data_IF_016818467858
#
_entry.id   IF_016818467858
#
_cell.length_a   1.000
_cell.length_b   1.000
_cell.length_c   1.000
_cell.angle_alpha   90.00
_cell.angle_beta   90.00
_cell.angle_gamma   90.00
#
_symmetry.space_group_name_H-M   'P 1'
#
loop_
_entity.id
_entity.type
_entity.pdbx_description
1 polymer ?
#
# COMPACT_ATOMS: atom_id res chain seq x y z
N UNK A 1 -16.46 25.88 2.39
CA UNK A 1 -15.26 25.27 2.74
C UNK A 1 -15.25 25.06 1.49
N UNK A 2 -13.69 25.03 0.88
CA UNK A 2 -13.16 24.34 -0.32
C UNK A 2 -12.57 23.34 -0.45
N UNK A 3 -12.93 22.36 -1.25
CA UNK A 3 -11.93 20.78 -1.03
C UNK A 3 -10.11 21.32 -1.11
N UNK A 4 -10.12 22.60 -1.63
CA UNK A 4 -8.31 22.78 -1.31
C UNK A 4 -8.10 23.03 0.34
N UNK A 5 -8.74 24.00 1.00
CA UNK A 5 -8.71 23.98 2.30
C UNK A 5 -8.58 22.61 3.16
N UNK A 6 -9.34 22.08 2.75
CA UNK A 6 -9.89 20.37 3.99
C UNK A 6 -8.38 19.82 3.00
N UNK A 7 -7.72 20.02 2.38
CA UNK A 7 -6.65 19.26 1.80
C UNK A 7 -5.27 20.15 2.31
N UNK A 8 -5.24 21.05 2.23
CA UNK A 8 -4.52 22.09 3.11
C UNK A 8 -4.12 21.52 4.23
N UNK A 9 -5.38 21.51 5.28
CA UNK A 9 -5.44 21.35 6.53
C UNK A 9 -4.86 19.86 6.98
N UNK A 10 -5.30 18.97 6.02
CA UNK A 10 -4.94 17.53 6.35
C UNK A 10 -3.27 17.20 6.24
N UNK A 11 -2.96 18.02 4.65
CA UNK A 11 -1.67 17.57 4.61
C UNK A 11 -0.69 18.14 5.73
N UNK A 12 -0.61 19.53 6.18
CA UNK A 12 0.15 20.36 7.31
C UNK A 12 0.07 19.71 8.61
N UNK A 13 -0.89 18.52 8.86
CA UNK A 13 -0.22 17.93 10.38
C UNK A 13 0.56 16.84 10.00
N UNK A 14 1.10 17.03 9.00
CA UNK A 14 2.49 16.30 8.73
C UNK A 14 3.87 16.97 8.83
N UNK A 15 4.26 18.24 8.87
CA UNK A 15 4.98 19.77 9.20
C UNK A 15 5.60 18.74 10.11
N UNK A 16 5.46 18.06 11.01
CA UNK A 16 6.55 17.36 12.50
C UNK A 16 7.19 16.51 11.72
N UNK A 17 7.04 16.00 10.48
CA UNK A 17 8.41 14.97 9.95
C UNK A 17 9.53 15.85 9.06
N UNK A 18 9.29 16.86 9.53
CA UNK A 18 10.13 17.73 8.23
C UNK A 18 10.88 18.65 9.28
N UNK A 19 12.35 19.06 9.31
CA UNK A 19 12.74 19.70 9.91
C UNK A 19 12.75 20.92 9.85
N UNK A 20 12.74 21.28 8.33
CA UNK A 20 12.96 22.50 8.05
C UNK A 20 11.57 23.07 7.04
N UNK A 21 10.38 24.22 7.40
CA UNK A 21 9.70 24.31 6.84
C UNK A 21 9.75 24.60 5.45
N UNK A 22 10.55 25.13 4.87
CA UNK A 22 10.66 24.96 3.31
C UNK A 22 10.99 24.09 2.52
N UNK A 23 11.34 22.63 2.79
CA UNK A 23 11.34 21.46 2.44
C UNK A 23 9.60 20.72 2.68
N UNK A 24 9.30 21.06 3.85
CA UNK A 24 7.76 20.73 3.82
C UNK A 24 7.00 21.49 3.27
N UNK A 25 7.17 22.78 2.24
CA UNK A 25 6.40 23.36 1.67
C UNK A 25 6.48 22.89 0.04
N UNK A 26 8.30 22.87 -0.50
CA UNK A 26 7.96 21.54 -1.31
C UNK A 26 7.71 20.20 -1.13
N UNK A 27 7.13 19.53 -0.26
CA UNK A 27 6.49 18.25 -0.23
C UNK A 27 5.49 18.53 -0.46
N UNK A 28 4.66 19.19 0.28
CA UNK A 28 3.04 19.54 0.06
C UNK A 28 2.96 20.05 -1.53
N UNK A 29 3.78 20.66 -2.04
CA UNK A 29 3.76 21.54 -3.55
C UNK A 29 4.08 20.31 -4.62
N UNK A 30 4.92 19.48 -4.24
CA UNK A 30 4.81 17.97 -4.81
C UNK A 30 3.57 17.37 -4.98
N UNK A 31 3.12 17.03 -3.25
CA UNK A 31 1.93 16.61 -3.51
C UNK A 31 0.71 17.21 -4.12
N UNK A 32 0.35 18.37 -4.32
CA UNK A 32 -0.14 19.28 -4.98
C UNK A 32 -0.35 19.05 -6.35
N UNK A 33 0.92 19.12 -7.07
CA UNK A 33 1.25 18.60 -8.24
C UNK A 33 0.87 17.16 -8.53
N UNK A 34 1.28 16.24 -7.65
CA UNK A 34 0.63 14.72 -7.91
C UNK A 34 -1.26 14.45 -7.93
N UNK A 35 -1.68 15.83 -7.28
CA UNK A 35 -3.09 15.80 -7.54
C UNK A 35 -3.79 16.17 -8.29
N UNK A 36 -2.99 17.32 -9.21
CA UNK A 36 -4.25 17.72 -10.40
C UNK A 36 -2.58 17.47 -11.68
N UNK A 37 -1.85 17.09 -11.74
CA UNK A 37 -0.68 16.69 -12.96
C UNK A 37 -2.19 15.52 -13.99
N UNK A 38 -2.05 15.83 -15.19
CA UNK A 38 -2.83 14.91 -16.40
C UNK A 38 -1.81 13.81 -16.52
N UNK A 39 -0.16 13.79 -16.49
CA UNK A 39 0.23 13.01 -17.18
C UNK A 39 1.43 12.67 -16.03
N UNK A 40 2.20 11.68 -16.41
CA UNK A 40 3.20 10.69 -15.15
C UNK A 40 4.26 10.95 -15.82
N UNK A 41 5.08 12.21 -16.30
CA UNK A 41 6.42 12.37 -16.69
C UNK A 41 7.36 12.55 -15.42
N UNK A 42 6.96 11.96 -14.08
CA UNK A 42 8.00 12.49 -12.84
C UNK A 42 7.86 13.84 -12.50
N UNK A 43 8.85 14.36 -11.98
CA UNK A 43 8.87 15.62 -11.62
C UNK A 43 8.38 16.65 -12.40
N UNK A 44 8.88 16.87 -13.62
CA UNK A 44 8.50 17.53 -14.78
C UNK A 44 6.94 17.78 -14.90
N UNK A 45 6.17 16.72 -14.70
CA UNK A 45 4.58 16.93 -14.79
C UNK A 45 4.19 18.21 -13.13
N UNK A 46 4.82 17.77 -12.54
CA UNK A 46 4.34 19.08 -11.06
C UNK A 46 4.86 19.78 -11.72
N UNK A 47 5.75 20.03 -12.20
CA UNK A 47 6.23 21.32 -12.47
C UNK A 47 5.18 22.32 -13.71
N UNK A 48 4.67 21.44 -14.83
CA UNK A 48 3.83 21.63 -15.59
C UNK A 48 2.41 22.12 -15.06
N UNK A 49 1.99 20.97 -14.41
CA UNK A 49 0.76 21.02 -13.58
C UNK A 49 0.39 22.06 -12.45
N UNK A 50 1.36 22.85 -11.85
CA UNK A 50 1.19 23.57 -11.09
C UNK A 50 1.69 25.12 -11.79
N UNK A 51 2.31 24.67 -13.09
CA UNK A 51 2.81 26.33 -13.83
C UNK A 51 3.72 27.12 -12.79
N UNK A 52 4.75 26.14 -12.34
CA UNK A 52 6.04 26.53 -11.75
C UNK A 52 6.97 26.92 -12.54
N UNK A 53 7.82 28.24 -12.13
CA UNK A 53 8.90 28.16 -12.83
C UNK A 53 10.18 27.05 -13.12
N UNK A 54 10.68 27.01 -14.21
CA UNK A 54 11.38 25.77 -14.60
C UNK A 54 12.39 25.42 -13.70
N UNK A 55 12.87 26.62 -12.83
CA UNK A 55 14.05 26.33 -11.68
C UNK A 55 13.43 25.89 -10.70
N UNK A 56 12.15 25.92 -10.51
CA UNK A 56 11.69 25.15 -9.08
C UNK A 56 11.78 22.93 -9.79
N UNK A 57 12.12 22.79 -10.75
CA UNK A 57 12.62 21.61 -11.33
C UNK A 57 13.75 20.80 -9.91
N UNK A 58 15.02 21.40 -9.95
CA UNK A 58 16.04 21.12 -9.63
C UNK A 58 15.62 20.98 -8.15
N UNK A 59 14.89 22.36 -7.59
CA UNK A 59 14.20 22.08 -5.94
C UNK A 59 13.50 21.22 -5.40
N UNK A 60 13.27 20.81 -6.34
CA UNK A 60 12.21 19.29 -5.78
C UNK A 60 12.56 18.36 -5.81
N UNK A 61 13.44 17.78 -7.07
CA UNK A 61 14.35 17.04 -7.03
C UNK A 61 15.27 17.11 -5.49
N UNK A 62 15.55 17.83 -5.46
CA UNK A 62 16.26 18.21 -3.93
C UNK A 62 15.61 18.09 -2.94
N UNK A 63 14.49 18.64 -2.69
CA UNK A 63 13.57 17.80 -2.05
C UNK A 63 13.26 16.59 -1.42
N UNK A 64 13.22 15.60 -2.69
CA UNK A 64 13.01 14.39 -2.28
C UNK A 64 14.30 13.54 -1.89
N UNK A 65 15.41 14.43 -2.16
CA UNK A 65 17.09 13.80 -2.08
C UNK A 65 17.21 14.36 0.00
N UNK A 66 16.59 15.15 0.51
CA UNK A 66 16.68 16.33 1.40
C UNK A 66 16.66 15.43 2.76
N UNK A 67 17.59 15.10 3.26
CA UNK A 67 17.93 14.43 4.55
C UNK A 67 16.61 15.26 5.67
N UNK A 68 16.12 16.70 5.58
CA UNK A 68 15.20 17.52 6.52
C UNK A 68 13.61 16.42 6.45
N UNK A 69 13.75 15.33 5.37
CA UNK A 69 12.17 14.94 5.04
C UNK A 69 12.97 13.22 6.16
N UNK A 70 11.92 13.12 7.62
CA UNK A 70 12.12 11.97 8.44
C UNK A 70 11.07 11.16 7.86
N UNK A 71 11.77 10.31 6.72
CA UNK A 71 11.07 9.35 5.96
C UNK A 71 10.09 8.48 7.51
N UNK A 72 10.48 7.91 7.90
CA UNK A 72 9.48 6.98 8.52
C UNK A 72 8.57 7.87 9.67
N UNK A 73 8.90 8.88 10.26
CA UNK A 73 8.11 9.56 11.09
C UNK A 73 6.93 9.87 10.06
N UNK A 74 7.50 10.46 8.54
CA UNK A 74 6.04 10.76 7.73
C UNK A 74 5.13 9.87 7.73
N UNK A 75 5.63 8.29 7.62
CA UNK A 75 4.90 7.42 7.44
C UNK A 75 4.12 7.37 8.44
N UNK A 76 4.53 7.18 10.05
CA UNK A 76 3.81 7.19 11.08
C UNK A 76 2.59 7.87 11.43
N UNK A 77 3.60 9.82 10.46
CA UNK A 77 2.27 10.66 11.20
C UNK A 77 1.20 10.58 10.02
N UNK A 78 1.42 10.08 8.82
CA UNK A 78 0.62 9.57 7.71
C UNK A 78 -0.54 8.49 8.46
N UNK A 79 -0.09 7.51 8.57
CA UNK A 79 -0.59 6.17 9.21
C UNK A 79 -1.84 6.67 10.56
N UNK A 80 -1.48 7.70 10.99
CA UNK A 80 -2.14 8.34 12.60
C UNK A 80 -3.07 9.42 12.03
N UNK A 81 -2.82 9.77 11.19
CA UNK A 81 -3.32 10.94 9.91
C UNK A 81 -4.93 9.65 9.56
N UNK A 82 -4.18 8.95 8.09
CA UNK A 82 -5.58 8.02 8.02
C UNK A 82 -6.53 7.56 9.60
N UNK A 83 -5.61 7.26 10.29
CA UNK A 83 -6.91 6.76 11.06
C UNK A 83 -7.66 7.52 11.92
N UNK A 84 -7.78 9.16 11.66
CA UNK A 84 -8.26 10.02 11.79
C UNK A 84 -9.31 10.76 11.09
N UNK A 85 -8.78 10.61 9.76
CA UNK A 85 -9.05 10.97 8.63
C UNK A 85 -10.60 10.26 8.15
N UNK A 86 -10.40 9.12 8.50
CA UNK A 86 -11.32 7.78 8.15
C UNK A 86 -12.23 7.16 9.49
N UNK A 87 -13.38 7.36 9.80
CA UNK A 87 -13.59 7.60 10.88
C UNK A 87 -14.27 5.91 11.53
N UNK A 88 -14.60 5.41 10.16
CA UNK A 88 -15.01 4.29 9.63
C UNK A 88 -13.63 2.90 9.55
N UNK A 89 -12.59 2.99 10.36
CA UNK A 89 -12.04 1.74 9.53
C UNK A 89 -12.64 0.76 9.85
N UNK A 90 -12.38 -0.37 8.53
CA UNK A 90 -12.75 -1.76 8.82
C UNK A 90 -12.55 -2.63 9.89
N UNK A 91 -13.34 -2.74 11.37
CA UNK A 91 -12.90 -3.54 12.02
C UNK A 91 -14.04 -4.78 12.44
N UNK A 92 -13.17 -6.19 12.64
CA UNK A 92 -13.06 -7.13 13.03
C UNK A 92 -12.65 -7.37 14.38
N UNK A 93 -14.15 -7.72 15.30
CA UNK A 93 -13.14 -8.31 17.04
C UNK A 93 -12.70 -7.17 17.20
N UNK A 94 -12.77 -5.82 17.71
CA UNK A 94 -11.84 -4.35 17.85
C UNK A 94 -10.51 -3.95 16.93
N UNK A 95 -10.43 -5.15 16.31
CA UNK A 95 -9.34 -4.88 15.57
C UNK A 95 -9.10 -4.28 14.00
N UNK A 96 -8.54 -3.83 13.64
CA UNK A 96 -8.23 -3.21 12.19
C UNK A 96 -7.60 -4.12 10.99
N UNK A 97 -8.27 -3.60 10.00
CA UNK A 97 -7.68 -4.62 9.12
C UNK A 97 -6.79 -4.25 7.99
N UNK A 98 -5.12 -4.82 8.10
CA UNK A 98 -4.43 -4.72 7.15
C UNK A 98 -3.94 -5.14 6.09
N UNK A 99 -4.36 -4.91 5.12
CA UNK A 99 -4.11 -5.72 3.64
C UNK A 99 -2.62 -5.40 3.45
N UNK A 100 -1.52 -6.97 2.94
CA UNK A 100 -0.09 -6.31 2.19
C UNK A 100 0.02 -7.25 1.26
N UNK A 101 0.82 -6.21 0.27
CA UNK A 101 1.30 -7.58 -1.05
C UNK A 101 2.50 -6.84 -1.44
N UNK A 102 2.94 -7.70 -2.75
CA UNK A 102 4.40 -6.82 -2.96
C UNK A 102 3.59 -6.60 -4.96
N UNK A 103 4.80 -5.51 -4.78
CA UNK A 103 4.42 -4.97 -6.54
C UNK A 103 5.86 -4.46 -7.37
N UNK A 104 5.68 -4.66 -8.32
CA UNK A 104 6.54 -5.16 -9.41
C UNK A 104 6.73 -4.18 -10.18
N UNK A 105 7.31 -3.02 -10.28
CA UNK A 105 7.32 -1.52 -11.38
C UNK A 105 8.61 -1.85 -12.26
N UNK A 106 8.49 -1.95 -13.50
CA UNK A 106 9.47 -1.61 -14.39
C UNK A 106 10.02 -0.07 -14.39
N UNK A 107 11.35 -0.57 -14.74
CA UNK A 107 11.93 0.88 -14.70
C UNK A 107 13.55 0.89 -16.06
N UNK A 108 12.88 2.16 -16.82
CA UNK A 108 14.15 1.80 -18.05
C UNK A 108 15.62 2.45 -17.60
N UNK A 109 15.81 3.01 -16.55
CA UNK A 109 16.87 4.01 -15.97
C UNK A 109 18.14 2.79 -15.80
N UNK A 110 18.85 2.56 -16.41
CA UNK A 110 19.91 1.87 -16.38
C UNK A 110 21.27 2.26 -15.17
N UNK A 111 21.11 3.51 -14.62
CA UNK A 111 21.80 3.73 -13.95
C UNK A 111 20.97 3.84 -12.16
N UNK A 112 20.14 3.23 -11.63
CA UNK A 112 19.07 3.12 -10.76
C UNK A 112 19.69 1.88 -9.64
N UNK A 113 19.80 2.59 -8.36
CA UNK A 113 20.21 1.49 -7.88
C UNK A 113 18.33 0.88 -7.41
N UNK A 114 18.53 -0.58 -6.80
CA UNK A 114 18.18 -1.51 -6.53
C UNK A 114 17.39 -1.89 -7.92
N UNK A 115 17.21 -1.50 -9.30
CA UNK A 115 16.90 -1.89 -10.60
C UNK A 115 17.50 -3.65 -10.33
N UNK A 116 16.62 -4.43 -10.85
CA UNK A 116 17.25 -5.93 -11.55
C UNK A 116 16.16 -6.41 -12.04
N UNK A 117 16.57 -7.84 -12.85
CA UNK A 117 15.52 -8.64 -13.31
C UNK A 117 15.03 -9.14 -12.39
N UNK A 118 13.21 -9.11 -12.86
CA UNK A 118 12.53 -9.53 -11.96
C UNK A 118 11.08 -10.39 -12.82
N UNK A 119 10.89 -12.00 -12.01
CA UNK A 119 9.78 -12.94 -12.83
C UNK A 119 8.56 -12.07 -12.38
N UNK A 120 8.08 -11.93 -13.61
CA UNK A 120 6.44 -11.32 -13.08
C UNK A 120 5.88 -12.53 -13.03
N UNK A 121 5.13 -12.91 -12.15
CA UNK A 121 4.02 -14.14 -11.84
C UNK A 121 2.77 -14.08 -12.39
N UNK A 122 2.10 -13.47 -13.70
CA UNK A 122 1.20 -13.09 -14.54
C UNK A 122 0.88 -14.40 -14.98
N UNK A 123 -0.83 -14.34 -14.60
CA UNK A 123 -1.60 -15.35 -15.19
C UNK A 123 -2.31 -14.78 -16.77
N UNK A 124 -2.14 -13.71 -17.14
CA UNK A 124 -1.79 -12.91 -18.24
C UNK A 124 -0.80 -12.80 -19.27
N UNK A 125 -1.39 -13.55 -20.61
CA UNK A 125 -0.26 -13.44 -21.30
C UNK A 125 0.01 -12.21 -22.14
N UNK A 126 -0.25 -11.23 -21.66
CA UNK A 126 -0.01 -10.07 -22.28
C UNK A 126 1.41 -9.49 -21.14
N UNK A 127 1.46 -9.50 -20.24
CA UNK A 127 3.08 -8.97 -19.45
C UNK A 127 3.78 -9.67 -19.53
N UNK A 128 5.20 -9.11 -20.11
CA UNK A 128 6.30 -10.46 -20.48
C UNK A 128 6.78 -10.68 -19.09
N UNK A 129 7.24 -12.25 -19.13
CA UNK A 129 7.50 -13.04 -18.03
C UNK A 129 8.21 -12.33 -17.19
N UNK A 130 9.53 -11.64 -17.60
CA UNK A 130 10.57 -10.62 -16.93
C UNK A 130 10.36 -9.32 -17.11
N UNK A 131 11.20 -8.91 -16.29
CA UNK A 131 11.17 -6.80 -16.41
C UNK A 131 12.28 -6.47 -15.50
N UNK A 132 12.90 -5.61 -15.84
CA UNK A 132 13.69 -4.66 -15.24
C UNK A 132 13.02 -3.90 -14.10
N UNK A 133 13.54 -3.55 -13.13
CA UNK A 133 12.27 -2.66 -12.27
C UNK A 133 12.57 -2.71 -10.74
N UNK A 134 11.64 -2.17 -9.84
CA UNK A 134 12.18 -2.48 -8.98
C UNK A 134 10.62 -3.17 -8.15
N UNK A 135 11.48 -4.25 -7.08
CA UNK A 135 10.39 -5.06 -6.14
C UNK A 135 10.01 -4.79 -4.84
N UNK A 136 8.85 -3.92 -4.61
CA UNK A 136 8.06 -2.66 -3.08
C UNK A 136 7.25 -4.11 -3.09
N UNK A 137 7.08 -3.88 -1.19
CA UNK A 137 6.36 -4.45 -0.67
C UNK A 137 5.29 -3.26 -0.22
N UNK A 138 4.12 -3.08 0.09
CA UNK A 138 2.95 -1.95 0.66
C UNK A 138 2.32 -2.60 1.58
N UNK A 139 1.65 -2.03 2.60
CA UNK A 139 0.76 -1.83 3.26
C UNK A 139 -0.16 -1.03 3.17
N UNK A 140 -1.70 -1.40 3.38
CA UNK A 140 -2.24 -0.79 3.21
C UNK A 140 -3.65 -0.85 4.30
N UNK A 141 -4.70 0.17 5.05
CA UNK A 141 -5.60 -0.07 6.04
C UNK A 141 -6.97 0.00 5.10
N UNK A 142 -7.98 -1.35 5.26
CA UNK A 142 -9.27 -0.85 4.83
C UNK A 142 -9.97 -0.63 5.88
N UNK A 143 -11.09 0.67 4.71
CA UNK A 143 -11.72 1.76 5.44
C UNK A 143 -13.34 1.21 4.91
N UNK A 144 -14.27 1.37 5.70
CA UNK A 144 -15.58 1.59 4.98
C UNK A 144 -16.16 3.21 4.69
N UNK A 145 -16.67 3.05 3.28
CA UNK A 145 -16.96 4.07 3.06
C UNK A 145 -18.58 3.77 2.62
N UNK A 146 -19.98 4.31 2.94
CA UNK A 146 -20.99 4.30 2.35
C UNK A 146 -20.81 2.57 2.37
N UNK A 147 -21.42 2.03 1.29
CA UNK A 147 -21.75 0.45 0.65
C UNK A 147 -20.44 -0.11 0.65
N UNK A 148 -19.35 0.41 0.11
CA UNK A 148 -18.13 0.31 -0.40
C UNK A 148 -16.91 0.02 1.01
N UNK A 149 -16.13 -0.96 0.34
CA UNK A 149 -14.78 -0.97 0.77
C UNK A 149 -13.41 -0.55 -0.28
N UNK A 150 -12.41 -0.02 0.76
CA UNK A 150 -11.40 0.32 0.02
C UNK A 150 -10.05 0.22 0.78
N UNK A 151 -9.46 0.38 0.18
CA UNK A 151 -7.80 0.27 0.44
C UNK A 151 -7.02 1.44 0.59
N UNK A 152 -6.55 2.43 1.58
CA UNK A 152 -5.73 3.27 1.74
C UNK A 152 -4.48 3.05 2.09
N UNK A 153 -3.03 3.20 1.67
CA UNK A 153 -2.16 2.90 1.30
C UNK A 153 -1.13 4.11 2.55
N UNK A 154 -0.52 3.07 2.90
CA UNK A 154 -0.27 3.66 4.48
C UNK A 154 1.25 3.83 4.22
N UNK A 155 2.08 2.72 3.64
CA UNK A 155 3.30 2.50 3.92
C UNK A 155 3.69 1.24 2.21
N UNK A 156 4.96 1.94 1.34
CA UNK A 156 5.38 1.26 0.32
C UNK A 156 7.21 1.09 0.24
N UNK A 157 7.28 0.17 0.30
CA UNK A 157 9.26 0.25 0.40
C UNK A 157 9.69 -0.31 -0.54
N UNK A 158 10.97 -0.22 -1.40
CA UNK A 158 11.67 -0.94 -2.02
C UNK A 158 12.39 -2.30 -1.48
N UNK A 159 12.26 -3.85 -1.56
CA UNK A 159 13.02 -4.49 -0.53
C UNK A 159 14.11 -5.54 -1.11
N UNK A 160 14.04 -5.21 -2.57
CA UNK A 160 14.67 -6.13 -3.26
C UNK A 160 15.69 -5.39 -4.23
N UNK A 161 16.84 -5.97 -4.99
CA UNK A 161 17.61 -5.25 -5.30
C UNK A 161 19.21 -5.38 -5.23
N UNK A 162 19.24 -4.73 -3.82
CA UNK A 162 20.64 -4.18 -2.45
C UNK A 162 20.88 -5.15 -1.70
N UNK A 163 22.20 -5.84 -1.94
CA UNK A 163 22.63 -6.57 -0.62
C UNK A 163 23.82 -5.58 -0.01
N UNK A 164 23.09 -5.18 0.98
CA UNK A 164 24.14 -4.13 1.91
C UNK A 164 25.39 -4.92 2.54
N UNK A 165 25.13 -6.20 3.33
CA UNK A 165 25.66 -7.26 4.16
C UNK A 165 25.75 -8.38 3.88
N UNK A 166 26.70 -9.36 3.29
CA UNK A 166 26.78 -10.87 2.99
C UNK A 166 26.30 -11.29 4.43
N UNK A 167 26.37 -10.93 5.42
CA UNK A 167 25.72 -11.08 6.89
C UNK A 167 24.25 -10.89 6.84
N UNK A 168 23.34 -10.33 6.12
CA UNK A 168 22.00 -10.08 5.96
C UNK A 168 21.53 -11.05 5.92
N UNK A 169 20.50 -11.70 6.71
CA UNK A 169 19.85 -12.78 6.23
C UNK A 169 18.16 -12.37 6.29
N UNK A 170 18.18 -11.04 6.32
CA UNK A 170 16.78 -10.92 6.21
C UNK A 170 15.71 -11.28 5.09
N UNK A 171 15.19 -12.19 5.57
CA UNK A 171 14.40 -13.00 3.99
C UNK A 171 13.40 -11.01 3.74
N UNK A 172 12.33 -11.33 2.02
CA UNK A 172 11.30 -10.71 2.39
C UNK A 172 10.25 -11.03 3.32
N UNK A 173 10.34 -11.68 3.85
CA UNK A 173 9.54 -11.68 4.98
C UNK A 173 9.60 -11.04 6.64
N UNK A 174 10.61 -11.01 6.42
CA UNK A 174 11.56 -10.13 7.28
C UNK A 174 11.14 -8.56 7.19
N UNK A 175 11.69 -8.07 5.97
CA UNK A 175 11.13 -6.86 5.69
C UNK A 175 9.51 -6.53 5.48
N UNK A 176 8.84 -7.46 5.58
CA UNK A 176 6.97 -7.07 5.54
C UNK A 176 6.59 -6.85 7.00
N UNK A 177 7.65 -7.92 7.49
CA UNK A 177 7.39 -7.69 9.27
C UNK A 177 8.46 -5.84 9.93
N UNK A 178 9.10 -5.48 9.17
CA UNK A 178 9.46 -4.09 9.16
C UNK A 178 8.96 -3.06 8.67
N UNK A 179 8.11 -3.35 7.67
CA UNK A 179 7.51 -2.25 6.80
C UNK A 179 5.88 -2.28 7.56
N UNK A 180 5.15 -3.37 8.34
CA UNK A 180 4.53 -3.09 9.17
C UNK A 180 5.11 -2.65 10.54
N UNK A 181 5.93 -2.28 11.32
CA UNK A 181 6.86 -1.51 12.24
C UNK A 181 6.90 0.07 11.83
N UNK A 182 7.24 -0.20 10.34
CA UNK A 182 7.39 1.41 10.17
C UNK A 182 6.33 2.04 9.57
N UNK A 183 4.98 1.30 9.03
CA UNK A 183 3.20 1.71 9.25
C UNK A 183 2.73 2.19 10.40
N UNK A 184 3.29 1.60 11.73
CA UNK A 184 3.39 2.34 12.77
C UNK A 184 1.73 2.51 13.09
N UNK A 185 0.93 1.23 13.32
CA UNK A 185 -0.14 1.11 13.59
C UNK A 185 -0.57 0.94 14.67
N UNK A 186 -0.91 1.40 15.91
CA UNK A 186 -1.01 0.91 17.63
C UNK A 186 -1.65 0.40 18.20
N UNK A 187 -2.67 0.13 17.33
CA UNK A 187 -3.78 -0.64 17.42
C UNK A 187 -3.73 -2.21 16.83
N UNK A 188 -4.40 -3.31 17.48
CA UNK A 188 -4.60 -4.26 17.21
C UNK A 188 -4.86 -4.51 15.81
N UNK A 189 -4.38 -5.85 14.68
CA UNK A 189 -4.89 -5.85 13.84
C UNK A 189 -4.91 -6.99 12.76
N UNK A 190 -5.67 -7.39 12.16
CA UNK A 190 -5.46 -8.53 11.15
C UNK A 190 -4.28 -8.19 10.25
N UNK A 191 -3.81 -8.99 10.28
CA UNK A 191 -3.05 -8.26 8.89
C UNK A 191 -3.31 -9.57 7.44
N UNK A 192 -3.96 -9.10 6.60
CA UNK A 192 -4.69 -10.21 5.43
C UNK A 192 -3.58 -9.68 4.21
N UNK A 193 -3.25 -11.05 3.97
CA UNK A 193 -1.95 -10.95 2.82
C UNK A 193 -2.05 -12.66 2.53
N UNK A 194 -1.67 -12.99 1.00
CA UNK A 194 -1.25 -14.16 0.21
C UNK A 194 -0.39 -15.20 0.64
N UNK A 195 -0.92 -16.57 -0.08
CA UNK A 195 0.14 -17.77 0.28
C UNK A 195 1.46 -17.49 1.16
N UNK A 196 2.13 -16.40 0.03
CA UNK A 196 3.44 -16.61 0.48
C UNK A 196 3.76 -16.12 1.99
N UNK A 197 2.83 -15.49 2.77
CA UNK A 197 3.02 -14.76 3.77
C UNK A 197 2.50 -16.02 5.05
N UNK A 198 2.11 -17.11 4.38
CA UNK A 198 1.72 -18.74 5.02
C UNK A 198 3.23 -18.94 5.86
N UNK A 199 3.91 -18.07 6.85
CA UNK A 199 5.14 -18.75 7.28
C UNK A 199 5.34 -18.35 8.82
N UNK A 200 6.14 -19.52 9.58
CA UNK A 200 6.29 -19.26 10.64
C UNK A 200 6.86 -17.27 11.29
N UNK A 201 7.66 -17.09 10.25
CA UNK A 201 8.25 -15.87 10.42
C UNK A 201 7.22 -14.60 10.83
N UNK A 202 6.17 -14.76 9.99
CA UNK A 202 5.16 -13.51 9.89
C UNK A 202 4.39 -13.90 11.12
N UNK A 203 4.01 -15.31 11.22
CA UNK A 203 3.31 -15.63 12.76
C UNK A 203 3.68 -14.83 13.85
N UNK A 204 4.78 -15.38 13.98
CA UNK A 204 5.25 -15.27 15.17
C UNK A 204 5.68 -13.94 15.53
N UNK A 205 6.11 -12.59 14.60
CA UNK A 205 6.33 -11.65 14.38
C UNK A 205 5.08 -10.92 14.71
N UNK A 206 4.12 -11.38 14.12
CA UNK A 206 2.90 -10.94 14.55
C UNK A 206 2.26 -10.86 15.76
N UNK A 207 2.10 -12.57 16.25
CA UNK A 207 1.75 -12.76 17.49
C UNK A 207 2.33 -12.21 18.87
N UNK A 208 3.89 -11.91 18.61
CA UNK A 208 4.47 -10.76 19.45
C UNK A 208 3.65 -9.33 19.73
N UNK A 209 3.09 -9.09 19.46
CA UNK A 209 2.16 -8.14 19.19
C UNK A 209 1.19 -7.85 18.93
N UNK A 210 0.57 -8.92 19.70
CA UNK A 210 -0.91 -9.16 19.83
C UNK A 210 -1.81 -8.87 18.30
N UNK A 211 -1.02 -9.05 17.55
CA UNK A 211 -1.88 -9.03 16.05
C UNK A 211 -2.06 -10.69 15.19
N UNK A 212 -3.12 -10.69 14.46
CA UNK A 212 -3.04 -11.82 13.72
C UNK A 212 -2.79 -11.75 12.18
N UNK A 213 -2.66 -13.03 11.51
CA UNK A 213 -2.56 -13.66 10.29
C UNK A 213 -3.90 -14.08 10.17
N UNK A 214 -4.34 -13.94 8.59
CA UNK A 214 -5.41 -13.95 8.01
C UNK A 214 -4.64 -14.32 6.55
N UNK A 215 -4.83 -15.60 5.85
CA UNK A 215 -4.30 -16.07 4.58
C UNK A 215 -4.32 -17.05 4.01
N UNK A 216 -4.76 -17.39 2.92
CA UNK A 216 -4.71 -18.18 1.44
C UNK A 216 -3.71 -19.62 2.40
N UNK A 217 -3.52 -21.04 2.25
CA UNK A 217 -3.08 -21.92 2.36
C UNK A 217 -2.74 -22.43 1.15
N UNK A 218 -1.38 -23.28 0.69
CA UNK A 218 -0.86 -24.12 -0.23
C UNK A 218 -1.34 -25.36 -0.07
N UNK A 219 -2.15 -25.88 -1.60
CA UNK A 219 -3.16 -27.34 -1.31
C UNK A 219 -1.77 -28.62 -0.34
N UNK A 220 -0.65 -28.62 -0.35
CA UNK A 220 0.15 -29.68 -0.01
C UNK A 220 0.75 -29.11 1.50
N UNK A 221 -0.48 -28.19 2.03
CA UNK A 221 0.20 -27.38 3.39
C UNK A 221 -0.81 -28.85 4.58
N UNK A 222 -0.04 -29.16 5.63
CA UNK A 222 -0.55 -30.15 6.72
C UNK A 222 -0.94 -29.48 8.04
N UNK A 223 -1.48 -30.03 8.54
CA UNK A 223 -1.74 -29.56 10.44
C UNK A 223 -1.79 -31.08 10.96
N UNK A 224 -2.15 -30.58 12.30
CA UNK A 224 -2.19 -32.13 13.54
C UNK A 224 -3.17 -31.70 13.84
N UNK A 225 -3.87 -32.72 14.36
CA UNK A 225 -4.72 -32.61 15.53
C UNK A 225 -4.26 -32.27 17.22
N UNK A 226 -4.88 -32.21 18.23
CA UNK A 226 -3.96 -32.16 19.56
C UNK A 226 -3.88 -33.30 19.80
N UNK A 227 -2.34 -33.62 20.80
CA UNK A 227 -2.34 -34.78 20.81
C UNK A 227 -3.58 -35.19 22.49
N UNK A 228 -3.56 -36.94 22.26
CA UNK A 228 -4.42 -37.29 23.31
C UNK A 228 -3.71 -38.27 23.82
N UNK A 229 -3.53 -38.05 25.18
CA UNK A 229 -2.71 -38.95 25.63
C UNK A 229 -3.53 -40.01 25.92
N UNK A 230 -2.78 -41.36 25.97
CA UNK A 230 -3.57 -42.77 25.46
C UNK A 230 -2.54 -43.52 26.56
N UNK A 231 -2.87 -43.62 28.02
CA UNK A 231 -2.21 -43.86 29.22
C UNK A 231 -0.99 -43.50 29.68
N UNK A 232 -0.14 -44.13 30.53
CA UNK A 232 0.58 -43.63 31.59
C UNK A 232 1.80 -42.61 30.64
N UNK A 233 2.19 -41.27 31.55
CA UNK A 233 2.80 -40.85 31.17
C UNK A 233 4.62 -41.23 30.84
N UNK A 234 4.91 -40.87 29.68
CA UNK A 234 6.65 -41.58 29.80
C UNK A 234 7.41 -40.39 30.00
N UNK A 235 8.58 -40.78 30.61
CA UNK A 235 9.42 -39.95 30.45
C UNK A 235 10.27 -39.04 29.52
N UNK A 236 9.98 -37.85 29.73
CA UNK A 236 10.61 -37.08 28.25
C UNK A 236 9.67 -36.03 27.90
N UNK A 237 10.09 -34.87 27.19
CA UNK A 237 8.99 -33.65 26.47
C UNK A 237 7.99 -34.67 26.01
N UNK A 238 6.94 -33.85 26.84
CA UNK A 238 5.21 -34.08 26.11
C UNK A 238 5.30 -33.86 24.47
N UNK A 239 4.53 -34.92 23.93
CA UNK A 239 4.15 -34.96 22.96
C UNK A 239 2.72 -34.21 22.42
N UNK A 240 2.96 -32.75 21.40
CA UNK A 240 2.26 -31.55 21.14
C UNK A 240 1.29 -32.19 19.78
N UNK A 241 1.59 -32.49 19.27
CA UNK A 241 1.17 -32.58 17.60
C UNK A 241 0.91 -34.77 17.91
N UNK A 242 -1.01 -34.66 17.39
CA UNK A 242 -1.51 -35.65 17.31
C UNK A 242 -1.25 -36.54 15.74
N UNK A 243 -2.23 -36.55 15.18
CA UNK A 243 -2.51 -37.19 14.15
C UNK A 243 -2.29 -36.44 12.55
N UNK A 244 -1.38 -36.19 11.67
CA UNK A 244 -1.16 -35.41 10.33
C UNK A 244 -2.24 -35.45 9.52
N UNK A 245 -3.09 -34.28 9.05
CA UNK A 245 -3.83 -34.23 8.10
C UNK A 245 -3.26 -33.47 7.34
N UNK A 246 -3.67 -33.83 5.83
CA UNK A 246 -3.39 -32.93 5.08
C UNK A 246 -4.30 -32.15 4.76
N UNK A 247 -4.12 -30.68 4.57
CA UNK A 247 -5.26 -29.48 4.73
C UNK A 247 -6.40 -29.66 3.30
N UNK A 248 -6.19 -30.46 2.18
CA UNK A 248 -6.31 -30.75 1.04
C UNK A 248 -7.45 -31.69 1.08
N UNK A 249 -7.86 -32.62 2.19
CA UNK A 249 -8.65 -33.41 2.46
C UNK A 249 -9.39 -32.91 3.24
N UNK A 250 -9.44 -31.49 3.76
CA UNK A 250 -11.06 -30.75 4.17
C UNK A 250 -11.68 -30.05 3.40
N UNK A 251 -11.40 -30.04 1.67
CA UNK A 251 -12.20 -29.68 0.55
C UNK A 251 -13.04 -31.08 0.04
N UNK A 252 -12.40 -32.28 0.95
CA UNK A 252 -12.84 -33.58 0.17
C UNK A 252 -14.28 -34.34 0.83
N UNK A 253 -14.15 -33.97 2.25
CA UNK A 253 -15.58 -34.10 2.76
C UNK A 253 -16.68 -33.61 2.73
N UNK A 254 -17.50 -33.82 1.40
CA UNK A 254 -18.94 -33.18 1.15
C UNK A 254 -19.78 -33.43 2.52
N UNK A 255 -19.82 -34.48 3.35
CA UNK A 255 -21.12 -34.63 4.36
C UNK A 255 -21.19 -33.00 6.11
N UNK A 256 -19.56 -32.86 5.85
CA UNK A 256 -19.65 -31.39 6.83
C UNK A 256 -19.60 -30.03 6.76
N UNK A 257 -19.92 -29.75 5.28
CA UNK A 257 -20.11 -28.50 5.10
C UNK A 257 -21.42 -27.85 5.69
N UNK A 258 -20.84 -26.27 6.24
CA UNK A 258 -22.10 -25.52 6.50
C UNK A 258 -22.42 -24.84 4.67
N UNK A 259 -23.58 -24.26 4.32
CA UNK A 259 -23.96 -23.27 3.75
C UNK A 259 -24.22 -21.95 4.15
N UNK A 260 -24.21 -21.23 3.29
CA UNK A 260 -24.32 -19.93 3.68
C UNK A 260 -24.04 -18.60 2.64
N UNK A 261 -24.75 -17.53 2.32
CA UNK A 261 -24.62 -16.80 1.34
C UNK A 261 -23.23 -16.04 0.81
N UNK A 262 -22.62 -15.98 0.18
CA UNK A 262 -21.55 -15.31 0.12
C UNK A 262 -21.11 -14.15 0.40
N UNK A 263 -19.96 -14.15 1.55
CA UNK A 263 -19.84 -12.70 1.89
C UNK A 263 -19.18 -11.51 1.14
N UNK A 264 -18.55 -12.18 0.08
CA UNK A 264 -17.57 -11.56 -1.19
C UNK A 264 -18.56 -10.49 -1.37
N UNK A 265 -17.78 -9.56 -1.61
CA UNK A 265 -17.81 -8.33 -2.09
C UNK A 265 -18.50 -8.36 -3.50
N UNK A 266 -20.35 -7.66 -3.74
CA UNK A 266 -20.37 -7.73 -4.90
C UNK A 266 -21.08 -9.20 -5.40
N UNK A 267 -20.88 -10.07 -4.53
CA UNK A 267 -21.32 -11.24 -4.92
C UNK A 267 -23.01 -10.77 -4.34
N UNK A 268 -24.33 -11.14 -5.14
CA UNK A 268 -25.78 -11.26 -4.62
C UNK A 268 -26.09 -12.81 -5.21
N UNK A 269 -26.91 -12.81 -3.90
CA UNK A 269 -27.56 -14.69 -4.76
C UNK A 269 -26.63 -15.84 -4.62
N UNK A 270 -25.46 -15.17 -4.20
CA UNK A 270 -24.24 -16.73 -4.22
C UNK A 270 -24.26 -17.70 -3.10
N UNK A 271 -24.51 -18.65 -3.09
CA UNK A 271 -24.10 -19.68 -1.76
C UNK A 271 -22.75 -20.59 -1.99
N UNK A 272 -22.14 -20.19 -0.90
CA UNK A 272 -20.72 -20.73 -0.52
C UNK A 272 -20.78 -22.51 0.42
N UNK A 273 -20.15 -22.97 0.13
CA UNK A 273 -20.22 -24.08 1.02
C UNK A 273 -18.84 -23.99 1.84
N UNK A 274 -18.83 -24.11 2.80
CA UNK A 274 -17.69 -23.89 4.18
C UNK A 274 -17.35 -25.08 5.17
N UNK A 275 -16.33 -25.35 5.54
CA UNK A 275 -16.01 -26.51 6.81
C UNK A 275 -15.31 -25.44 7.57
N UNK A 276 -15.12 -25.77 8.84
CA UNK A 276 -14.30 -24.86 10.25
C UNK A 276 -13.45 -26.12 10.57
N UNK A 277 -12.24 -25.95 10.86
CA UNK A 277 -11.29 -26.75 11.49
C UNK A 277 -9.86 -26.22 12.37
N UNK A 278 -9.75 -26.41 13.60
CA UNK A 278 -9.26 -25.82 14.43
C UNK A 278 -7.75 -27.38 14.82
N UNK A 279 -6.82 -26.62 14.09
CA UNK A 279 -6.37 -27.64 14.30
C UNK A 279 -4.49 -27.38 14.59
N UNK A 280 -3.56 -27.87 15.05
CA UNK A 280 -2.07 -27.30 15.22
C UNK A 280 -1.55 -27.36 14.13
N UNK A 281 -0.66 -26.33 13.86
CA UNK A 281 0.19 -25.67 12.74
C UNK A 281 1.29 -25.68 13.29
N UNK A 282 2.19 -26.34 12.94
CA UNK A 282 3.88 -26.42 13.01
C UNK A 282 4.25 -25.03 13.06
N UNK A 283 3.88 -24.11 12.02
CA UNK A 283 5.07 -23.03 11.92
C UNK A 283 4.31 -22.05 13.09
N UNK A 284 3.10 -22.40 13.61
CA UNK A 284 2.58 -21.01 14.51
C UNK A 284 2.84 -21.75 15.88
N UNK A 285 3.17 -23.24 16.07
CA UNK A 285 3.08 -23.56 17.31
C UNK A 285 1.93 -23.86 18.25
N UNK A 286 0.93 -23.41 17.61
CA UNK A 286 -0.70 -23.55 18.06
C UNK A 286 -1.39 -23.72 17.19
N UNK A 287 -2.50 -23.93 18.13
CA UNK A 287 -3.82 -23.49 17.01
C UNK A 287 -4.23 -22.78 16.58
N UNK A 288 -4.77 -22.87 15.21
CA UNK A 288 -5.25 -21.79 14.02
C UNK A 288 -6.60 -22.51 13.65
N UNK A 289 -7.24 -21.43 13.20
CA UNK A 289 -8.21 -21.65 12.36
C UNK A 289 -8.17 -21.79 11.33
N UNK A 290 -8.61 -23.33 10.42
CA UNK A 290 -8.84 -23.56 9.06
C UNK A 290 -10.03 -23.00 8.60
N UNK A 291 -9.87 -22.63 7.28
CA UNK A 291 -11.82 -22.77 6.79
C UNK A 291 -11.50 -23.45 5.55
N UNK A 292 -11.72 -24.38 4.79
CA UNK A 292 -11.97 -25.00 3.38
C UNK A 292 -13.15 -24.22 3.16
N UNK A 293 -13.13 -23.38 1.65
CA UNK A 293 -14.25 -22.93 1.39
C UNK A 293 -14.24 -23.43 -0.57
N UNK A 294 -15.89 -23.62 -0.57
CA UNK A 294 -16.17 -24.19 -1.93
C UNK A 294 -16.85 -23.19 -2.67
N UNK A 295 -16.59 -22.61 -3.57
CA UNK A 295 -16.98 -21.21 -4.40
C UNK A 295 -17.72 -21.77 -5.56
N UNK A 296 -18.99 -21.63 -6.22
CA UNK A 296 -19.43 -22.02 -7.12
C UNK A 296 -18.80 -21.79 -8.90
N UNK A 297 -18.15 -20.52 -8.49
CA UNK A 297 -17.28 -19.86 -9.86
C UNK A 297 -16.19 -19.45 -9.87
N UNK A 298 -15.52 -19.98 -8.28
CA UNK A 298 -14.24 -19.56 -7.67
C UNK A 298 -13.34 -20.63 -7.55
N UNK A 299 -13.74 -21.73 -7.24
CA UNK A 299 -13.47 -23.03 -6.92
C UNK A 299 -13.70 -22.98 -5.67
N UNK A 300 -12.70 -24.33 -5.14
CA UNK A 300 -12.25 -24.74 -3.78
C UNK A 300 -11.01 -23.46 -3.61
N UNK A 301 -10.99 -23.18 -2.41
CA UNK A 301 -9.54 -22.92 -1.86
C UNK A 301 -9.71 -23.05 0.17
N UNK A 302 -8.60 -23.03 0.68
CA UNK A 302 -8.24 -23.07 2.05
C UNK A 302 -7.79 -22.13 2.67
N UNK A 303 -8.33 -21.62 3.72
CA UNK A 303 -7.66 -20.12 4.32
C UNK A 303 -7.79 -20.41 5.69
N UNK A 304 -6.72 -19.56 6.77
CA UNK A 304 -6.46 -19.63 7.76
C UNK A 304 -6.28 -18.58 8.43
N UNK A 305 -6.45 -18.37 9.81
CA UNK A 305 -5.94 -17.23 10.86
C UNK A 305 -6.06 -17.82 11.52
N UNK A 306 -4.58 -17.09 11.85
CA UNK A 306 -4.63 -17.63 13.78
C UNK A 306 -4.80 -17.41 14.75
N UNK A 307 -6.15 -16.48 14.83
CA UNK A 307 -7.15 -16.32 15.69
C UNK A 307 -8.02 -17.13 15.81
N UNK A 308 -8.52 -18.01 16.55
CA UNK A 308 -9.68 -19.29 16.81
C UNK A 308 -11.08 -18.03 17.37
N UNK A 309 -11.04 -17.05 17.88
CA UNK A 309 -12.07 -16.29 17.75
C UNK A 309 -12.69 -16.02 16.96
N UNK A 310 -12.03 -15.62 15.24
CA UNK A 310 -12.41 -14.85 14.72
C UNK A 310 -13.76 -16.27 13.93
N UNK A 311 -14.90 -15.68 13.24
CA UNK A 311 -15.69 -16.47 12.82
C UNK A 311 -15.60 -16.48 11.24
N UNK A 312 -15.88 -17.92 10.86
CA UNK A 312 -15.71 -18.39 9.64
C UNK A 312 -16.01 -17.13 8.25
N UNK A 313 -17.29 -17.24 8.25
CA UNK A 313 -17.65 -15.72 7.40
C UNK A 313 -17.12 -15.00 7.50
N UNK A 314 -16.41 -14.44 8.64
CA UNK A 314 -15.58 -13.01 8.52
C UNK A 314 -14.18 -13.15 8.31
N UNK A 315 -13.65 -14.57 7.95
CA UNK A 315 -12.54 -14.89 7.50
C UNK A 315 -12.68 -14.85 6.01
N UNK A 316 -14.03 -15.41 5.22
CA UNK A 316 -13.98 -15.74 4.23
C UNK A 316 -13.79 -14.11 3.51
N UNK A 317 -14.94 -13.20 4.24
CA UNK A 317 -15.22 -11.91 3.79
C UNK A 317 -13.69 -10.95 3.66
N UNK A 318 -12.83 -11.30 4.80
CA UNK A 318 -12.00 -10.19 5.08
C UNK A 318 -10.61 -10.89 3.65
N UNK A 319 -10.67 -12.39 3.78
CA UNK A 319 -9.86 -12.26 2.66
C UNK A 319 -10.54 -11.87 1.28
N UNK A 320 -11.55 -11.72 0.94
CA UNK A 320 -12.10 -11.63 -0.05
C UNK A 320 -12.10 -10.40 -0.10
N UNK A 321 -11.82 -9.38 0.25
CA UNK A 321 -11.08 -7.79 0.39
C UNK A 321 -9.50 -7.45 0.41
N UNK A 322 -8.96 -8.57 0.67
CA UNK A 322 -7.44 -8.33 -0.21
C UNK A 322 -7.29 -7.86 -1.36
N UNK A 323 -8.00 -8.69 -2.54
CA UNK A 323 -7.99 -7.54 -3.51
C UNK A 323 -7.67 -6.38 -3.55
N UNK A 324 -8.61 -5.53 -2.63
CA UNK A 324 -8.94 -4.29 -2.76
C UNK A 324 -7.05 -3.19 -2.46
N UNK A 325 -5.72 -3.92 -2.36
CA UNK A 325 -5.12 -3.51 -2.70
C UNK A 325 -4.05 -3.59 -3.90
N UNK A 326 -4.79 -4.50 -4.77
CA UNK A 326 -4.41 -5.03 -6.17
C UNK A 326 -4.94 -3.28 -6.77
N UNK A 327 -6.44 -2.98 -6.62
CA UNK A 327 -7.21 -1.94 -7.01
C UNK A 327 -6.52 -0.45 -6.54
N UNK A 328 -5.64 -0.33 -5.32
CA UNK A 328 -5.02 0.46 -4.86
C UNK A 328 -3.66 0.25 -5.42
N UNK A 329 -2.91 -0.38 -5.82
CA UNK A 329 -1.81 -0.63 -6.83
C UNK A 329 -2.10 0.16 -7.81
N UNK A 330 -3.79 -0.62 -8.70
CA UNK A 330 -3.91 -0.03 -10.44
C UNK A 330 -3.65 1.74 -10.26
N UNK A 331 -4.29 2.41 -8.87
CA UNK A 331 -4.98 3.83 -9.07
C UNK A 331 -3.23 4.26 -8.95
N UNK A 332 -2.30 4.03 -7.84
CA UNK A 332 -1.22 4.26 -7.75
C UNK A 332 -0.31 4.57 -9.02
N UNK A 333 -0.72 3.42 -10.20
CA UNK A 333 0.50 3.16 -11.26
C UNK A 333 -0.27 4.31 -12.13
N UNK A 334 -1.39 4.22 -12.32
CA UNK A 334 -2.02 4.58 -13.73
C UNK A 334 -2.67 6.16 -13.47
N UNK A 335 -2.91 6.12 -12.41
CA UNK A 335 -3.68 7.28 -12.04
C UNK A 335 -2.62 8.36 -11.24
N UNK A 336 -2.18 8.15 -10.28
CA UNK A 336 -1.03 8.82 -9.18
C UNK A 336 -0.14 9.21 -10.18
N UNK A 337 0.53 7.69 -10.41
CA UNK A 337 2.15 7.68 -11.04
C UNK A 337 3.31 8.02 -9.90
N UNK A 338 2.39 7.43 -8.54
CA UNK A 338 3.86 7.09 -7.56
C UNK A 338 4.87 6.77 -7.95
N UNK A 339 4.76 5.68 -8.79
CA UNK A 339 6.06 5.15 -9.20
C UNK A 339 6.99 5.54 -10.34
N UNK A 340 6.42 6.69 -10.67
CA UNK A 340 7.34 7.15 -11.98
C UNK A 340 8.42 8.30 -11.85
N UNK A 341 9.32 8.23 -10.42
CA UNK A 341 10.44 8.53 -10.26
C UNK A 341 12.02 7.95 -11.49
N UNK A 342 12.27 9.41 -12.08
CA UNK A 342 13.15 8.80 -12.66
C UNK A 342 14.97 9.27 -12.20
N UNK A 343 15.35 9.53 -10.87
CA UNK A 343 16.09 9.94 -9.96
C UNK A 343 17.42 8.78 -10.50
N UNK A 344 18.63 9.43 -11.46
CA UNK A 344 19.53 8.94 -11.85
C UNK A 344 20.71 8.94 -10.39
N UNK A 345 21.63 7.94 -10.98
CA UNK A 345 23.13 8.32 -9.76
C UNK A 345 24.13 8.18 -11.13
N UNK A 346 24.52 9.39 -11.20
CA UNK A 346 25.77 9.97 -11.92
C UNK A 346 27.11 8.44 -11.95
N UNK A 347 27.66 8.54 -10.98
CA UNK A 347 28.78 7.37 -10.55
C UNK A 347 28.73 6.25 -10.38
N UNK A 348 27.42 5.85 -10.84
CA UNK A 348 27.20 4.42 -11.40
C UNK A 348 27.39 3.93 -12.26
N UNK A 349 27.54 2.35 -12.62
CA UNK A 349 27.77 1.90 -13.57
C UNK A 349 26.47 1.38 -14.52
N UNK A 350 26.28 1.88 -15.86
CA UNK A 350 25.20 1.15 -16.33
C UNK A 350 24.91 -0.17 -16.46
N UNK A 351 23.53 -0.79 -15.39
CA UNK A 351 23.06 -1.82 -15.30
C UNK A 351 23.10 -2.75 -16.51
N UNK A 352 23.33 -3.67 -16.68
CA UNK A 352 23.14 -4.88 -17.85
C UNK A 352 21.41 -5.40 -17.68
N UNK A 353 21.03 -5.68 -18.83
CA UNK A 353 19.54 -6.34 -18.77
C UNK A 353 19.31 -7.14 -17.80
N UNK A 354 20.24 -8.82 -17.83
CA UNK A 354 19.67 -9.72 -17.15
C UNK A 354 20.33 -9.27 -15.38
N UNK A 355 20.72 -8.00 -14.64
CA UNK A 355 21.23 -8.20 -13.52
C UNK A 355 20.71 -8.42 -12.75
N UNK A 356 21.39 -9.25 -11.62
CA UNK A 356 20.75 -9.26 -10.86
C UNK A 356 20.87 -8.52 -9.11
N UNK A 357 20.69 -8.67 -8.06
CA UNK A 357 21.23 -7.97 -6.95
C UNK A 357 22.24 -7.26 -6.95
N UNK A 358 22.18 -5.73 -6.55
CA UNK A 358 23.68 -5.29 -6.65
C UNK A 358 24.26 -5.33 -5.13
N UNK A 359 25.62 -5.83 -5.04
CA UNK A 359 26.16 -6.33 -3.74
C UNK A 359 26.70 -5.30 -3.20
N UNK A 360 26.54 -4.16 -2.18
CA UNK A 360 26.97 -2.91 -1.99
C UNK A 360 28.35 -2.95 -0.93
N UNK A 361 28.18 -4.18 -0.39
CA UNK A 361 29.15 -4.33 0.84
C UNK A 361 30.57 -4.58 -0.23
N UNK A 362 30.51 -4.67 -1.22
CA UNK A 362 31.91 -4.93 -2.10
C UNK A 362 32.02 -3.30 -2.96
N UNK A 363 31.42 -2.87 -2.25
CA UNK A 363 31.80 -1.06 -2.71
C UNK A 363 32.35 0.30 -1.83
N UNK A 364 32.81 1.04 -2.22
CA UNK A 364 33.19 2.38 -1.06
C UNK A 364 32.11 2.61 -0.43
N UNK A 365 32.48 3.26 0.85
CA UNK A 365 31.34 4.13 1.49
C UNK A 365 30.86 5.05 0.99
N UNK A 366 31.54 6.16 0.02
CA UNK A 366 30.65 6.90 -0.23
C UNK A 366 29.99 6.10 -1.15
N UNK A 367 30.01 5.54 -2.03
CA UNK A 367 29.01 4.82 -3.03
C UNK A 367 27.99 4.39 -2.37
N UNK A 368 28.01 3.87 -1.58
CA UNK A 368 26.82 2.97 -0.63
C UNK A 368 26.14 4.32 0.14
N UNK A 369 26.60 5.48 0.36
CA UNK A 369 25.98 7.10 1.02
C UNK A 369 25.00 7.56 -0.11
N UNK A 370 25.70 7.38 -1.20
CA UNK A 370 24.93 8.27 -2.60
C UNK A 370 23.98 7.40 -2.91
N UNK A 371 23.94 5.95 -2.68
CA UNK A 371 23.08 4.68 -2.94
C UNK A 371 21.66 4.84 -2.10
N UNK A 372 22.21 5.55 -0.82
CA UNK A 372 21.01 5.64 0.28
C UNK A 372 20.55 6.66 -0.26
N UNK A 373 20.93 7.90 -0.73
CA UNK A 373 20.27 9.37 -0.72
C UNK A 373 19.33 9.32 -1.92
N UNK A 374 20.20 8.02 -2.71
CA UNK A 374 19.16 7.36 -3.86
C UNK A 374 17.93 7.14 -3.49
N UNK A 375 18.01 6.23 -3.11
CA UNK A 375 16.60 5.52 -2.01
C UNK A 375 15.69 6.29 -1.11
N UNK A 376 16.71 6.97 -0.43
CA UNK A 376 15.92 7.67 0.46
C UNK A 376 14.95 8.71 -0.40
N UNK A 377 15.30 9.32 -1.61
CA UNK A 377 14.41 9.76 -2.59
C UNK A 377 13.74 9.31 -3.49
N UNK A 378 14.22 7.93 -3.82
CA UNK A 378 12.41 6.75 -4.02
C UNK A 378 11.86 6.81 -3.43
N UNK A 379 11.89 6.32 -1.94
CA UNK A 379 10.96 6.58 -1.27
C UNK A 379 10.49 7.58 -0.29
N UNK A 380 10.52 8.73 -0.68
CA UNK A 380 9.82 10.35 -0.52
C UNK A 380 8.81 10.49 -1.36
N UNK A 381 9.53 10.19 -3.11
CA UNK A 381 8.52 10.73 -4.16
C UNK A 381 7.32 9.91 -3.99
N UNK A 382 7.68 8.11 -3.68
CA UNK A 382 6.52 7.00 -3.56
C UNK A 382 5.44 7.29 -2.36
N UNK A 383 5.91 7.91 -0.84
CA UNK A 383 5.00 8.44 0.08
C UNK A 383 4.59 9.74 -0.11
N UNK A 384 5.08 10.36 -0.94
CA UNK A 384 4.23 11.51 -1.43
C UNK A 384 2.89 11.07 -2.11
N UNK A 385 3.31 10.34 -3.61
CA UNK A 385 1.99 9.74 -4.18
C UNK A 385 1.59 8.66 -3.55
N UNK A 386 1.38 8.11 -2.86
CA UNK A 386 0.86 7.41 -2.08
C UNK A 386 -0.14 8.19 -0.93
N UNK A 387 0.54 9.25 -0.46
CA UNK A 387 -0.04 10.79 0.28
C UNK A 387 -1.04 11.12 -0.33
N UNK A 388 -0.56 11.57 -1.46
CA UNK A 388 -1.80 12.03 -2.57
C UNK A 388 -3.21 11.44 -2.30
N UNK A 389 -2.91 9.76 -2.87
CA UNK A 389 -4.31 9.01 -3.29
C UNK A 389 -4.88 9.04 -1.55
N UNK A 390 -4.53 8.84 -1.38
CA UNK A 390 -4.92 8.99 0.49
C UNK A 390 -5.77 9.89 0.87
N UNK A 391 -5.31 11.06 0.62
CA UNK A 391 -6.03 12.60 0.33
C UNK A 391 -7.55 12.59 -0.35
N UNK A 392 -6.87 12.03 -1.64
CA UNK A 392 -8.21 11.95 -2.91
C UNK A 392 -9.22 11.13 -2.42
N UNK A 393 -9.03 10.08 -2.02
CA UNK A 393 -9.85 8.92 -1.16
C UNK A 393 -10.68 9.85 0.19
N UNK A 394 -9.59 9.77 1.29
CA UNK A 394 -10.40 11.16 2.11
C UNK A 394 -11.69 11.88 1.38
N UNK A 395 -11.39 12.93 0.75
CA UNK A 395 -12.06 14.04 0.67
C UNK A 395 -13.19 13.17 -0.70
N UNK A 396 -13.37 11.87 -1.08
CA UNK A 396 -13.95 11.17 -1.90
C UNK A 396 -15.02 10.94 -0.39
N UNK A 397 -14.54 10.52 0.18
CA UNK A 397 -15.51 9.82 1.01
C UNK A 397 -15.96 11.24 2.69
N UNK A 398 -15.26 11.91 2.93
CA UNK A 398 -15.43 12.80 4.01
C UNK A 398 -16.37 14.05 3.02
N UNK A 399 -16.24 14.57 1.64
CA UNK A 399 -16.90 15.89 1.42
C UNK A 399 -17.37 15.44 -0.20
N UNK A 400 -18.22 14.56 -0.64
CA UNK A 400 -18.46 13.95 -1.64
C UNK A 400 -19.46 15.22 -2.62
N UNK A 401 -20.48 15.88 -1.84
CA UNK A 401 -20.99 16.66 -2.45
C UNK A 401 -20.10 17.66 -3.40
N UNK A 402 -19.10 18.34 -2.43
CA UNK A 402 -18.30 19.65 -2.68
C UNK A 402 -17.68 18.75 -4.07
N UNK A 403 -17.04 17.66 -3.84
CA UNK A 403 -15.95 16.92 -5.21
C UNK A 403 -17.09 16.92 -6.25
N UNK A 404 -18.59 16.85 -5.98
CA UNK A 404 -19.31 16.73 -7.14
C UNK A 404 -19.67 18.26 -7.71
N UNK A 405 -19.91 18.84 -7.01
CA UNK A 405 -20.02 20.39 -7.39
C UNK A 405 -18.69 20.80 -8.41
N UNK A 406 -17.71 20.45 -7.71
CA UNK A 406 -16.44 21.29 -8.41
C UNK A 406 -16.15 20.41 -9.79
N UNK A 407 -16.59 18.95 -9.93
CA UNK A 407 -16.28 18.27 -11.30
C UNK A 407 -16.99 18.78 -11.68
N UNK A 408 -17.31 19.71 -12.34
CA UNK A 408 -17.68 20.31 -13.87
C UNK A 408 -18.45 19.66 -14.58
N UNK A 409 -18.45 18.24 -14.87
CA UNK A 409 -19.00 17.64 -15.82
C UNK A 409 -19.87 16.64 -15.87
N UNK A 410 -21.10 16.71 -16.66
CA UNK A 410 -22.08 15.89 -16.84
C UNK A 410 -21.74 14.62 -17.32
N UNK A 411 -20.34 13.95 -18.17
CA UNK A 411 -20.03 12.73 -18.65
C UNK A 411 -20.32 11.91 -17.68
N UNK A 412 -20.31 12.40 -16.59
CA UNK A 412 -20.37 10.74 -15.25
C UNK A 412 -21.97 10.73 -14.15
N UNK A 413 -21.91 9.45 -14.54
CA UNK A 413 -23.36 9.05 -13.83
C UNK A 413 -23.00 9.43 -12.27
N UNK A 414 -23.62 10.42 -11.11
CA UNK A 414 -23.47 10.09 -9.84
C UNK A 414 -24.52 9.06 -9.32
N UNK A 415 -23.37 8.38 -8.68
CA UNK A 415 -24.70 7.52 -7.91
C UNK A 415 -24.47 7.50 -6.24
N UNK A 416 -25.78 7.54 -5.66
CA UNK A 416 -25.74 7.98 -4.15
C UNK A 416 -25.34 6.81 -3.65
N UNK A 417 -25.10 7.35 -2.46
CA UNK A 417 -24.37 6.43 -1.44
C UNK A 417 -22.81 5.83 -1.95
N UNK A 418 -22.36 5.84 -2.96
CA UNK A 418 -21.22 5.00 -4.01
C UNK A 418 -20.07 6.70 -3.51
N UNK A 419 -19.04 6.82 -3.09
CA UNK A 419 -18.05 7.50 -2.74
C UNK A 419 -17.23 8.14 -4.59
N UNK A 420 -17.44 9.09 -4.83
CA UNK A 420 -16.35 9.45 -5.95
C UNK A 420 -14.90 8.89 -6.23
N UNK A 421 -14.88 8.33 -7.43
CA UNK A 421 -13.05 7.99 -7.73
C UNK A 421 -11.94 8.76 -7.41
N UNK A 422 -11.25 8.08 -7.38
CA UNK A 422 -9.82 9.73 -7.35
C UNK A 422 -9.36 10.35 -8.28
N UNK A 423 -9.92 10.00 -9.61
CA UNK A 423 -10.12 10.42 -10.47
C UNK A 423 -11.16 11.61 -10.77
N UNK A 424 -12.36 11.45 -9.92
CA UNK A 424 -12.89 12.39 -10.46
C UNK A 424 -13.09 13.45 -9.25
N UNK A 425 -11.86 13.08 -7.96
CA UNK A 425 -11.53 13.94 -6.76
C UNK A 425 -10.26 14.88 -7.64
N UNK A 426 -9.77 14.38 -8.01
CA UNK A 426 -8.24 14.80 -8.58
C UNK A 426 -8.66 15.81 -9.78
N UNK A 427 -9.87 15.50 -10.76
CA UNK A 427 -10.52 16.75 -11.88
C UNK A 427 -10.79 17.94 -10.76
N UNK A 428 -11.84 17.66 -9.62
CA UNK A 428 -12.77 18.24 -9.20
C UNK A 428 -11.34 19.38 -8.45
N UNK A 429 -10.57 19.05 -7.70
CA UNK A 429 -9.45 19.39 -7.01
C UNK A 429 -8.68 20.26 -8.20
N UNK A 430 -8.48 19.68 -9.48
CA UNK A 430 -8.20 20.52 -11.15
C UNK A 430 -8.38 21.37 -11.22
N UNK A 431 -9.90 21.61 -11.82
CA UNK A 431 -11.10 22.96 -11.79
C UNK A 431 -10.82 23.66 -10.90
N UNK A 432 -10.77 23.60 -9.59
CA UNK A 432 -10.85 24.74 -8.78
C UNK A 432 -9.64 25.11 -8.12
N UNK A 433 -8.36 24.60 -9.03
CA UNK A 433 -7.05 25.14 -8.41
C UNK A 433 -6.86 26.64 -8.73
N UNK A 434 -7.32 26.93 -9.76
CA UNK A 434 -6.87 28.30 -10.34
C UNK A 434 -7.93 29.18 -9.25
N UNK A 435 -8.80 29.41 -8.98
CA UNK A 435 -9.56 30.32 -7.64
C UNK A 435 -9.12 30.01 -6.26
N UNK A 436 -8.91 28.93 -6.26
CA UNK A 436 -8.01 28.72 -4.81
C UNK A 436 -6.87 29.10 -4.67
N UNK A 437 -5.87 29.38 -5.46
CA UNK A 437 -4.38 30.32 -5.69
C UNK A 437 -4.79 31.78 -5.65
N UNK A 438 -6.05 32.50 -6.37
CA UNK A 438 -6.02 33.57 -6.36
C UNK A 438 -7.05 34.20 -5.40
N UNK A 439 -7.68 33.13 -4.80
CA UNK A 439 -8.78 34.00 -3.81
C UNK A 439 -8.22 33.78 -2.06
N UNK A 440 -6.89 32.58 -1.83
CA UNK A 440 -6.65 32.10 -0.71
C UNK A 440 -5.17 32.37 -0.53
N UNK A 441 -4.43 33.35 -1.17
CA UNK A 441 -3.13 33.60 -0.48
C UNK A 441 -2.66 34.11 0.99
N UNK A 442 -3.74 34.76 1.31
CA UNK A 442 -3.38 35.52 2.84
C UNK A 442 -3.82 33.70 3.99
N UNK A 443 -4.60 33.15 3.18
CA UNK A 443 -5.59 32.59 4.17
C UNK A 443 -4.68 30.97 4.14
N UNK A 444 -3.80 30.98 3.35
CA UNK A 444 -3.17 29.20 3.05
C UNK A 444 -1.50 29.54 2.64
N UNK A 445 -0.71 29.62 3.78
CA UNK A 445 0.52 29.45 3.36
C UNK A 445 1.34 28.40 2.14
N UNK A 446 0.43 27.16 1.74
CA UNK A 446 0.83 26.45 0.92
C UNK A 446 0.19 27.29 -0.61
N UNK A 447 -0.85 27.63 -0.74
CA UNK A 447 -1.61 28.28 -1.75
C UNK A 447 -0.32 29.63 -2.26
N UNK A 448 -0.09 30.96 -0.91
CA UNK A 448 1.53 31.61 -1.19
C UNK A 448 2.26 31.33 -1.45
N UNK A 449 3.16 29.81 -1.08
CA UNK A 449 4.32 29.72 -1.74
C UNK A 449 3.83 29.18 -3.02
N UNK A 450 3.11 28.60 -3.53
CA UNK A 450 2.76 27.97 -5.09
C UNK A 450 2.79 28.90 -5.96
N UNK A 451 1.73 30.34 -5.15
CA UNK A 451 1.64 31.28 -6.50
C UNK A 451 2.89 31.94 -6.45
N UNK A 452 3.81 32.49 -5.34
CA UNK A 452 4.64 32.67 -5.80
C UNK A 452 6.15 32.08 -6.47
N UNK A 453 5.85 31.31 -6.50
CA UNK A 453 6.93 30.51 -7.88
C UNK A 453 6.07 29.98 -9.32
N UNK A 454 4.93 30.34 -9.70
CA UNK A 454 4.27 30.16 -10.78
C UNK A 454 5.37 31.27 -11.66
N UNK A 455 5.19 30.45 -12.82
CA UNK A 455 6.04 31.55 -13.95
C UNK A 455 4.85 32.47 -14.59
N UNK A 456 5.01 33.13 -14.21
CA UNK A 456 4.07 34.61 -14.71
C UNK A 456 4.07 34.91 -16.21
N UNK A 457 5.86 35.14 -16.40
CA UNK A 457 5.42 35.51 -18.33
C UNK A 457 4.48 34.24 -18.90
N UNK A 458 4.92 33.12 -18.56
CA UNK A 458 4.08 31.87 -19.30
C UNK A 458 2.30 32.29 -19.00
N UNK A 459 1.87 32.82 -18.06
CA UNK A 459 0.39 33.35 -17.84
C UNK A 459 0.48 33.99 -18.54
N UNK A 460 1.38 35.30 -18.70
CA UNK A 460 0.58 36.47 -19.82
C UNK A 460 0.84 35.93 -20.99
N UNK A 461 1.44 34.76 -21.77
CA UNK A 461 1.62 34.60 -23.20
C UNK A 461 -0.31 33.97 -23.44
N UNK A 462 -0.19 33.04 -22.11
CA UNK A 462 -1.46 32.47 -22.36
C UNK A 462 -2.93 33.72 -22.47
N UNK A 463 -3.07 34.58 -21.66
CA UNK A 463 -3.79 35.58 -21.56
C UNK A 463 -4.13 36.83 -22.81
N UNK A 464 -2.55 36.54 -23.76
CA UNK A 464 -2.45 37.68 -25.46
C UNK A 464 -3.10 36.37 -26.08
N UNK A 465 -3.00 35.03 -26.12
CA UNK A 465 -3.47 34.30 -27.50
C UNK A 465 -4.91 33.81 -26.99
N UNK A 466 -5.76 33.98 -25.85
CA UNK A 466 -6.94 33.86 -25.78
C UNK A 466 -7.97 35.19 -26.15
#
# INVERSE_FOLDING_TARGET
>A
MSLWINWCNAIWRLRPAFSRLQTFLWFATAVAGFTVRTDMLGVTSIVRALNLDARCYNTLIDCFHSSAVKLDRLTALWTQLVLRLFPQPLRVNGRCVLVGDGIKVPKCGRKMPAVKLLHQQSESNTKPEYIMGHSLQAVSLLVHAASSCFAVPLAVRIHEGLVWSNRDRRTLLDKMLVLLGIAAVEQPFYFVADAYYAAHKIVAGLLTQNNHLLTRMKSNAVAYTAYQQRGPRKRGRPRVYGSKIKLSSLLQASRNFQQAPSPVYGENKVIIQYRVRDLLWRPAGRLVRFVAVIHPARGACLLMCTDTSLDAIDIIRLYGLRFKIEHSFKQAVRQIGSFTYHFWMLNMKPLRRNNGNQHLHRTSLDYRNDVKRKLHAYHVFIQAGIICQGLLQYLAVAYPQLVWNSFGSWLRTIRPGIPPSELVVATALRHSLPEFLLNTPQSSIVAKFVTERQDTNRMQAFRLAA
#
